data_IF_958571371899
#
_entry.id   IF_958571371899
#
_cell.length_a   1.000
_cell.length_b   1.000
_cell.length_c   1.000
_cell.angle_alpha   90.00
_cell.angle_beta   90.00
_cell.angle_gamma   90.00
#
_symmetry.space_group_name_H-M   'P 1'
#
loop_
_entity.id
_entity.type
_entity.pdbx_description
1 polymer ?
#
# COMPACT_ATOMS: atom_id res chain seq x y z
N UNK A 1 -18.79 6.70 -1.28
CA UNK A 1 -17.44 7.32 -1.67
C UNK A 1 -17.22 8.63 -0.49
N UNK A 2 -16.25 8.68 -0.29
CA UNK A 2 -15.59 10.06 0.45
C UNK A 2 -15.30 11.49 -0.05
N UNK A 3 -15.40 12.34 0.28
CA UNK A 3 -15.15 13.57 -0.75
C UNK A 3 -13.70 13.61 -0.73
N UNK A 4 -13.24 14.54 -1.41
CA UNK A 4 -11.39 14.83 -1.45
C UNK A 4 -11.09 15.83 -0.15
N UNK A 5 -12.36 16.91 0.09
CA UNK A 5 -12.08 17.47 0.94
C UNK A 5 -11.78 16.96 2.33
N UNK A 6 -12.82 15.70 2.29
CA UNK A 6 -12.96 15.28 3.81
C UNK A 6 -11.36 14.62 4.51
N UNK A 7 -10.62 14.24 2.86
CA UNK A 7 -9.58 13.13 2.92
C UNK A 7 -8.14 13.98 3.27
N UNK A 8 -8.38 15.04 2.50
CA UNK A 8 -6.73 16.16 2.90
C UNK A 8 -7.20 17.11 3.80
N UNK A 9 -8.04 17.01 4.82
CA UNK A 9 -8.70 17.87 6.13
C UNK A 9 -7.60 16.99 7.49
N UNK A 10 -7.55 17.54 8.35
CA UNK A 10 -6.96 17.08 9.63
C UNK A 10 -6.90 15.67 9.82
N UNK A 11 -8.29 15.00 10.10
CA UNK A 11 -8.67 14.02 10.35
C UNK A 11 -8.56 12.80 9.18
N UNK A 12 -8.09 12.89 7.96
CA UNK A 12 -7.96 12.53 6.40
C UNK A 12 -7.60 11.21 6.70
N UNK A 13 -6.59 11.37 6.95
CA UNK A 13 -5.66 9.71 7.66
C UNK A 13 -6.39 8.91 8.59
N UNK A 14 -7.05 9.31 9.60
CA UNK A 14 -7.79 8.53 10.28
C UNK A 14 -9.04 8.10 9.44
N UNK A 15 -9.94 9.15 9.00
CA UNK A 15 -11.09 8.60 8.20
C UNK A 15 -10.63 7.77 7.13
N UNK A 16 -9.71 7.65 6.49
CA UNK A 16 -9.09 6.78 4.88
C UNK A 16 -8.97 5.54 5.99
N UNK A 17 -7.99 5.69 6.82
CA UNK A 17 -8.21 4.49 7.71
C UNK A 17 -9.55 3.23 8.11
N UNK A 18 -10.15 4.43 8.32
CA UNK A 18 -11.81 3.66 9.06
C UNK A 18 -12.19 3.13 7.85
N UNK A 19 -12.72 4.09 6.59
CA UNK A 19 -13.41 3.44 5.69
C UNK A 19 -12.85 2.76 4.45
N UNK A 20 -11.26 2.14 4.55
CA UNK A 20 -10.51 0.78 4.00
C UNK A 20 -10.94 -0.09 5.65
N UNK A 21 -10.82 0.02 6.29
CA UNK A 21 -11.02 -1.00 7.41
C UNK A 21 -12.55 -1.63 7.34
N UNK A 22 -13.59 -0.55 6.79
CA UNK A 22 -15.28 -1.19 7.10
C UNK A 22 -14.57 -2.05 5.48
N UNK A 23 -14.74 -1.57 4.42
CA UNK A 23 -14.57 -2.07 3.22
C UNK A 23 -13.69 -3.52 3.29
N UNK A 24 -12.98 -3.53 3.78
CA UNK A 24 -12.24 -5.28 4.05
C UNK A 24 -13.15 -6.03 5.04
N UNK A 25 -13.68 -5.55 6.42
CA UNK A 25 -14.66 -6.39 7.23
C UNK A 25 -15.75 -6.75 6.43
N UNK A 26 -16.41 -5.99 5.40
CA UNK A 26 -18.07 -6.17 4.96
C UNK A 26 -17.30 -6.99 3.53
N UNK A 27 -16.33 -7.32 3.07
CA UNK A 27 -15.79 -8.00 1.57
C UNK A 27 -16.26 -9.68 1.89
N UNK A 28 -16.91 -9.89 0.72
CA UNK A 28 -17.37 -10.95 0.75
C UNK A 28 -16.57 -11.33 -1.02
N UNK A 29 -15.55 -12.00 -1.30
CA UNK A 29 -14.64 -12.91 -2.12
C UNK A 29 -15.43 -13.12 -3.09
N UNK A 30 -16.08 -14.00 -2.75
CA UNK A 30 -17.00 -15.13 -3.36
C UNK A 30 -17.87 -14.80 -4.38
N UNK A 31 -18.81 -13.81 -3.32
CA UNK A 31 -19.67 -12.95 -4.03
C UNK A 31 -19.80 -11.75 -5.11
N UNK A 32 -18.18 -10.99 -4.45
CA UNK A 32 -17.72 -10.04 -5.24
C UNK A 32 -16.77 -9.67 -6.33
N UNK A 33 -16.21 -10.80 -6.38
CA UNK A 33 -15.03 -11.06 -7.25
C UNK A 33 -15.03 -10.70 -8.81
N UNK A 34 -16.18 -10.84 -9.30
CA UNK A 34 -16.66 -10.57 -10.23
C UNK A 34 -16.87 -9.21 -11.05
N UNK A 35 -17.63 -8.76 -10.26
CA UNK A 35 -18.18 -7.01 -10.24
C UNK A 35 -17.03 -6.06 -9.59
N UNK A 36 -15.84 -6.59 -8.67
CA UNK A 36 -14.55 -6.36 -8.27
C UNK A 36 -13.96 -5.89 -9.61
N UNK A 37 -13.67 -6.84 -10.03
CA UNK A 37 -12.59 -6.72 -11.18
C UNK A 37 -13.41 -5.61 -12.19
N UNK A 38 -14.58 -6.09 -12.44
CA UNK A 38 -14.88 -5.33 -13.83
C UNK A 38 -15.32 -3.48 -13.37
N UNK A 39 -15.53 -3.46 -12.11
CA UNK A 39 -15.41 -1.95 -11.68
C UNK A 39 -13.84 -1.60 -11.74
N UNK A 40 -12.98 -2.46 -11.23
CA UNK A 40 -11.56 -1.84 -11.26
C UNK A 40 -11.12 -1.85 -12.65
N UNK A 41 -10.92 -2.55 -13.73
CA UNK A 41 -11.27 -2.07 -15.01
C UNK A 41 -11.21 -1.07 -15.51
N UNK A 42 -12.80 -0.59 -15.05
CA UNK A 42 -13.44 0.43 -15.40
C UNK A 42 -12.31 1.72 -14.65
N UNK A 43 -11.94 1.73 -13.60
CA UNK A 43 -11.30 2.91 -12.94
C UNK A 43 -10.27 3.66 -14.30
N UNK A 44 -10.25 4.72 -14.32
CA UNK A 44 -9.08 5.46 -14.79
C UNK A 44 -7.65 4.85 -14.23
N UNK A 45 -5.87 4.61 -14.78
CA UNK A 45 -5.58 4.02 -14.27
C UNK A 45 -4.45 5.22 -13.33
N UNK A 46 -4.65 6.44 -13.47
CA UNK A 46 -3.98 7.61 -12.67
C UNK A 46 -5.00 7.78 -11.49
N UNK A 47 -6.27 7.01 -11.41
CA UNK A 47 -6.66 7.01 -10.19
C UNK A 47 -7.11 5.99 -9.59
N UNK A 48 -6.35 5.00 -9.43
CA UNK A 48 -6.07 3.98 -9.02
C UNK A 48 -4.65 3.67 -8.69
N UNK A 49 -4.47 3.25 -7.03
CA UNK A 49 -3.67 3.02 -6.18
C UNK A 49 -3.82 1.33 -5.60
N UNK A 50 -2.91 0.10 -6.27
CA UNK A 50 -2.71 -1.06 -6.22
C UNK A 50 -2.00 -1.19 -4.93
N UNK A 51 -2.11 -2.09 -3.78
CA UNK A 51 -1.39 -2.85 -2.82
C UNK A 51 -0.96 -4.32 -3.00
N UNK A 52 0.38 -4.63 -3.75
CA UNK A 52 0.63 -5.83 -3.34
C UNK A 52 1.38 -6.26 -2.60
N UNK A 53 1.34 -7.53 -2.00
CA UNK A 53 2.11 -8.04 -0.92
C UNK A 53 1.11 -8.00 0.35
N UNK A 54 1.99 -8.73 1.26
CA UNK A 54 1.12 -8.70 2.80
C UNK A 54 2.50 -8.75 3.60
N UNK A 55 2.71 -8.58 4.90
CA UNK A 55 3.65 -8.73 5.71
C UNK A 55 3.69 -9.76 6.62
N UNK A 56 2.34 -10.57 6.27
CA UNK A 56 2.03 -12.31 6.46
C UNK A 56 2.81 -13.13 5.59
N UNK A 57 3.18 -12.59 3.98
CA UNK A 57 3.91 -13.57 3.53
C UNK A 57 4.93 -13.93 4.18
N UNK A 58 5.87 -13.10 5.44
CA UNK A 58 7.22 -13.29 5.21
C UNK A 58 8.30 -13.70 4.39
N UNK A 59 8.00 -12.99 3.42
CA UNK A 59 9.09 -13.10 2.10
C UNK A 59 10.81 -13.15 2.30
N UNK A 60 11.05 -12.34 3.75
CA UNK A 60 12.34 -12.65 3.94
C UNK A 60 12.84 -13.70 5.02
N UNK A 61 12.01 -14.73 5.35
CA UNK A 61 12.21 -16.51 5.62
C UNK A 61 12.71 -17.12 4.63
N UNK A 62 12.29 -16.62 3.76
CA UNK A 62 12.60 -17.70 2.27
C UNK A 62 14.60 -17.66 3.07
N UNK A 63 14.63 -18.93 2.51
CA UNK A 63 16.41 -19.64 2.70
C UNK A 63 16.63 -20.45 1.69
N UNK A 64 17.46 -20.57 0.24
CA UNK A 64 17.39 -21.63 -0.19
C UNK A 64 19.06 -22.42 -0.13
N UNK A 65 19.26 -22.31 1.20
CA UNK A 65 20.75 -22.66 1.61
C UNK A 65 21.91 -21.82 1.77
N UNK A 66 21.72 -20.45 1.47
CA UNK A 66 22.62 -19.47 1.16
C UNK A 66 22.54 -18.23 2.43
N UNK A 67 21.66 -18.54 3.50
CA UNK A 67 20.81 -17.45 3.90
C UNK A 67 19.38 -16.81 3.80
N UNK A 68 18.88 -16.47 4.19
CA UNK A 68 17.97 -15.21 4.35
C UNK A 68 18.31 -13.93 3.07
N UNK A 69 17.23 -13.59 2.75
CA UNK A 69 17.28 -12.32 1.98
C UNK A 69 17.81 -11.05 3.25
N UNK A 70 18.61 -10.04 1.87
CA UNK A 70 18.97 -8.89 2.69
C UNK A 70 18.00 -7.57 2.76
N UNK A 71 17.35 -7.71 1.47
CA UNK A 71 16.60 -7.11 0.80
C UNK A 71 15.11 -7.48 0.12
N UNK A 72 14.33 -7.56 -0.35
CA UNK A 72 13.33 -7.86 -1.16
C UNK A 72 12.67 -6.21 -2.15
N UNK A 73 12.55 -6.41 -2.96
CA UNK A 73 11.77 -5.42 -3.88
C UNK A 73 11.07 -6.29 -4.78
N UNK A 74 9.73 -6.16 -5.00
CA UNK A 74 8.39 -6.18 -5.57
C UNK A 74 8.42 -5.01 -6.91
N UNK A 75 8.72 -5.60 -7.84
CA UNK A 75 8.39 -4.59 -9.13
C UNK A 75 7.25 -4.18 -9.32
N UNK A 76 6.82 -2.96 -9.02
CA UNK A 76 5.31 -3.00 -9.95
C UNK A 76 4.95 -3.09 -10.94
N UNK A 77 3.61 -4.24 -10.82
CA UNK A 77 2.95 -4.79 -11.69
C UNK A 77 2.74 -4.14 -13.17
N UNK A 78 2.78 -2.51 -12.91
CA UNK A 78 2.26 -1.73 -13.95
C UNK A 78 3.28 -0.71 -14.71
N UNK A 79 3.24 0.31 -15.60
CA UNK A 79 3.86 0.88 -16.22
C UNK A 79 3.31 2.54 -15.62
N UNK A 80 3.01 2.69 -14.98
CA UNK A 80 2.06 3.80 -14.70
C UNK A 80 2.86 3.84 -13.20
N UNK A 81 3.11 3.54 -12.37
CA UNK A 81 3.09 3.82 -11.07
C UNK A 81 1.90 3.72 -10.07
N UNK A 82 0.89 2.66 -10.34
CA UNK A 82 -0.28 2.63 -9.32
C UNK A 82 0.22 1.81 -8.44
N UNK A 83 0.76 0.76 -8.65
CA UNK A 83 1.13 -0.19 -7.64
C UNK A 83 2.24 0.25 -6.10
N UNK A 84 1.84 0.05 -4.60
CA UNK A 84 2.45 0.31 -3.66
C UNK A 84 2.84 -1.47 -3.50
N UNK A 85 4.12 -1.86 -2.92
CA UNK A 85 4.50 -2.79 -1.98
C UNK A 85 4.30 -2.54 -0.46
N UNK A 86 4.04 -4.05 -0.12
CA UNK A 86 4.21 -4.06 1.83
C UNK A 86 4.68 -5.79 2.16
N UNK A 87 5.61 -5.84 2.46
CA UNK A 87 6.41 -6.45 2.93
C UNK A 87 6.69 -6.06 4.64
N UNK A 88 6.54 -8.00 5.39
CA UNK A 88 7.38 -7.44 6.67
C UNK A 88 9.00 -6.79 6.88
N UNK A 89 9.23 -6.31 7.86
CA UNK A 89 10.79 -5.78 8.18
C UNK A 89 11.35 -6.78 9.11
N UNK A 90 12.31 -7.68 8.73
CA UNK A 90 13.13 -8.31 9.48
C UNK A 90 14.02 -8.01 10.45
N UNK A 91 14.67 -6.11 10.36
CA UNK A 91 15.02 -6.06 11.32
C UNK A 91 14.24 -5.28 12.78
N UNK A 92 13.32 -5.67 12.48
CA UNK A 92 12.21 -4.65 13.86
C UNK A 92 11.34 -5.42 13.76
N UNK A 93 10.65 -5.84 14.44
CA UNK A 93 9.56 -6.59 14.87
C UNK A 93 8.39 -5.89 14.73
N UNK A 94 7.14 -6.24 13.81
CA UNK A 94 6.02 -5.41 14.04
C UNK A 94 6.28 -4.35 12.81
N UNK A 95 7.78 -3.70 12.57
CA UNK A 95 7.49 -2.77 11.22
C UNK A 95 7.19 -3.71 9.89
N UNK A 96 6.91 -2.28 8.75
CA UNK A 96 6.54 -2.72 8.11
C UNK A 96 7.35 -2.37 6.57
N UNK A 97 7.86 -2.90 5.55
CA UNK A 97 8.38 -2.01 4.17
C UNK A 97 7.39 -1.53 3.63
N UNK A 98 7.51 -0.44 2.93
CA UNK A 98 6.84 -0.11 1.70
C UNK A 98 7.54 0.33 0.70
N UNK A 99 7.13 -0.34 -0.87
CA UNK A 99 7.98 0.07 -1.72
C UNK A 99 7.63 0.46 -2.63
N UNK A 100 7.87 1.55 -3.46
CA UNK A 100 6.78 2.29 -4.36
C UNK A 100 7.65 2.83 -5.19
N UNK A 101 7.50 2.92 -6.64
CA UNK A 101 8.63 3.32 -7.70
C UNK A 101 7.88 4.53 -8.80
N UNK A 102 8.45 6.03 -8.25
CA UNK A 102 7.74 6.72 -8.85
C UNK A 102 8.69 7.72 -9.22
N UNK A 103 8.23 8.86 -10.06
CA UNK A 103 9.54 10.49 -10.56
C UNK A 103 10.04 10.74 -9.33
N UNK A 104 11.55 10.64 -9.53
CA UNK A 104 12.02 11.48 -8.42
C UNK A 104 11.53 12.43 -7.48
N UNK A 105 10.77 13.61 -8.44
CA UNK A 105 10.52 14.67 -7.85
C UNK A 105 9.07 14.07 -7.46
N UNK A 106 8.45 13.23 -7.52
CA UNK A 106 7.25 12.52 -6.56
C UNK A 106 7.81 11.76 -5.48
N UNK A 107 8.91 11.25 -5.47
CA UNK A 107 9.11 10.17 -4.33
C UNK A 107 9.58 11.32 -3.36
N UNK A 108 10.40 12.60 -3.52
CA UNK A 108 10.75 13.02 -3.29
C UNK A 108 9.68 14.20 -2.31
N UNK A 109 8.44 14.68 -2.93
CA UNK A 109 7.87 15.28 -2.26
C UNK A 109 7.13 14.02 -1.12
N UNK A 110 6.83 13.47 -1.77
CA UNK A 110 6.20 12.08 -0.84
C UNK A 110 7.06 11.23 0.57
N UNK A 111 8.39 11.57 0.51
CA UNK A 111 8.93 11.38 1.60
C UNK A 111 8.69 12.66 2.34
N UNK A 112 8.70 13.87 2.17
CA UNK A 112 8.70 14.83 3.14
C UNK A 112 6.92 14.48 3.45
N UNK A 113 6.24 14.55 2.89
CA UNK A 113 4.92 14.49 3.57
C UNK A 113 4.85 13.23 4.55
N UNK A 114 5.60 12.28 4.00
CA UNK A 114 5.71 10.69 5.03
C UNK A 114 5.95 11.03 6.14
N UNK A 115 7.17 11.44 6.01
CA UNK A 115 7.68 11.82 7.36
C UNK A 115 7.68 12.96 8.39
N UNK A 116 6.98 14.48 7.75
CA UNK A 116 6.02 14.69 8.65
C UNK A 116 4.92 14.56 9.54
N UNK A 117 4.29 13.88 8.35
CA UNK A 117 2.79 13.21 8.74
C UNK A 117 2.82 12.50 10.10
N UNK A 118 3.94 11.05 9.60
CA UNK A 118 4.49 10.28 11.28
C UNK A 118 5.01 11.33 12.34
N UNK A 119 5.93 11.61 12.39
CA UNK A 119 6.19 12.67 13.59
C UNK A 119 5.05 13.26 14.16
N UNK A 120 3.58 13.44 13.74
CA UNK A 120 2.59 13.60 14.28
C UNK A 120 1.88 12.38 15.25
N UNK A 121 2.43 11.30 14.97
CA UNK A 121 1.89 10.06 15.69
C UNK A 121 2.91 9.46 16.33
N UNK A 122 4.27 9.82 16.42
CA UNK A 122 5.64 9.43 17.50
C UNK A 122 5.42 10.66 18.87
#
# INVERSE_FOLDING_TARGET
>A
MCNRSVLIGEDGIAIAAKLIGKAIKNYDFYAQLESDMSYFMSIPKEQVQVVGGSPRFAVYDTDFGWGKPEKVEMNPIDDGGQSIALSDRPSEAGAIEIGLVRKKTEVDSFAYIFTNSIEVFS
#
